data_IF_970471995745
#
_entry.id   IF_970471995745
#
_cell.length_a   1.000
_cell.length_b   1.000
_cell.length_c   1.000
_cell.angle_alpha   90.00
_cell.angle_beta   90.00
_cell.angle_gamma   90.00
#
_symmetry.space_group_name_H-M   'P 1'
#
loop_
_entity.id
_entity.type
_entity.pdbx_description
1 polymer ?
#
# COMPACT_ATOMS: atom_id res chain seq x y z
N UNK A 1 8.54 23.99 -19.82
CA UNK A 1 9.92 23.99 -19.48
C UNK A 1 10.41 22.76 -20.64
N UNK A 2 11.08 22.95 -22.03
CA UNK A 2 11.24 22.30 -22.82
C UNK A 2 12.48 21.27 -22.06
N UNK A 3 12.49 19.78 -22.25
CA UNK A 3 13.18 18.76 -21.71
C UNK A 3 14.18 18.75 -22.63
N UNK A 4 14.99 17.73 -22.64
CA UNK A 4 15.99 17.29 -23.38
C UNK A 4 15.55 15.74 -23.47
N UNK A 5 15.37 15.54 -24.95
CA UNK A 5 15.48 14.46 -25.40
C UNK A 5 15.58 13.04 -24.67
N UNK A 6 17.09 13.22 -24.01
CA UNK A 6 17.64 11.94 -23.33
C UNK A 6 17.35 12.23 -22.01
N UNK A 7 16.85 13.06 -21.76
CA UNK A 7 16.44 13.43 -19.64
C UNK A 7 14.67 12.61 -19.85
N UNK A 8 14.13 12.94 -20.92
CA UNK A 8 12.88 12.71 -20.93
C UNK A 8 12.92 11.12 -21.33
N UNK A 9 13.68 10.26 -21.92
CA UNK A 9 14.10 8.70 -22.36
C UNK A 9 14.31 8.09 -20.85
N UNK A 10 15.04 9.02 -20.04
CA UNK A 10 15.89 8.27 -18.90
C UNK A 10 14.75 8.33 -17.83
N UNK A 11 13.85 9.39 -17.78
CA UNK A 11 12.71 9.45 -16.59
C UNK A 11 11.58 8.59 -17.06
N UNK A 12 11.17 7.99 -18.24
CA UNK A 12 10.46 7.31 -18.64
C UNK A 12 10.48 6.11 -18.28
N UNK A 13 11.88 5.57 -19.10
CA UNK A 13 12.23 4.47 -18.45
C UNK A 13 12.57 4.19 -16.85
N UNK A 14 12.70 4.93 -16.51
CA UNK A 14 13.17 4.85 -14.54
C UNK A 14 11.49 4.55 -14.14
N UNK A 15 10.53 5.03 -14.58
CA UNK A 15 9.27 5.03 -15.17
C UNK A 15 8.39 4.12 -14.86
N UNK A 16 8.78 3.56 -15.76
CA UNK A 16 8.55 1.83 -16.49
C UNK A 16 9.07 0.71 -15.51
N UNK A 17 10.12 0.78 -15.13
CA UNK A 17 11.17 -0.08 -14.64
C UNK A 17 10.31 -0.07 -13.19
N UNK A 18 10.13 1.17 -11.98
CA UNK A 18 9.43 1.00 -11.20
C UNK A 18 8.18 0.51 -11.20
N UNK A 19 7.41 0.86 -12.11
CA UNK A 19 5.98 -0.09 -12.56
C UNK A 19 6.17 -1.19 -12.38
N UNK A 20 7.19 -1.66 -13.21
CA UNK A 20 7.41 -3.17 -13.81
C UNK A 20 8.05 -4.03 -12.10
N UNK A 21 8.62 -3.31 -11.90
CA UNK A 21 9.10 -3.68 -10.30
C UNK A 21 7.88 -3.64 -9.33
N UNK A 22 7.25 -2.90 -9.14
CA UNK A 22 6.08 -2.51 -8.36
C UNK A 22 5.47 -3.47 -8.77
N UNK A 23 5.24 -3.99 -10.01
CA UNK A 23 3.93 -5.22 -9.92
C UNK A 23 4.21 -6.17 -9.91
N UNK A 24 5.76 -6.68 -9.87
CA UNK A 24 6.43 -8.25 -9.74
C UNK A 24 6.54 -8.27 -7.93
N UNK A 25 6.82 -7.15 -7.60
CA UNK A 25 6.93 -6.92 -6.08
C UNK A 25 5.67 -7.02 -4.89
N UNK A 26 4.94 -6.11 -5.09
CA UNK A 26 3.81 -6.09 -4.20
C UNK A 26 2.67 -6.98 -4.55
N UNK A 27 1.92 -7.41 -5.41
CA UNK A 27 0.76 -8.75 -5.34
C UNK A 27 1.43 -10.17 -4.68
N UNK A 28 2.59 -10.26 -4.98
CA UNK A 28 3.32 -11.28 -4.13
C UNK A 28 3.48 -11.48 -2.54
N UNK A 29 3.51 -10.04 -2.50
CA UNK A 29 4.04 -9.51 -1.07
C UNK A 29 3.14 -9.30 0.11
N UNK A 30 1.69 -9.02 -0.47
CA UNK A 30 0.45 -8.56 -0.16
C UNK A 30 -0.33 -9.63 -0.05
N UNK A 31 -0.14 -10.53 -0.94
CA UNK A 31 -0.77 -11.98 -1.10
C UNK A 31 -0.62 -12.60 0.46
N UNK A 32 0.65 -12.90 0.42
CA UNK A 32 1.50 -13.56 1.20
C UNK A 32 1.01 -12.80 2.91
N UNK A 33 1.18 -11.40 2.86
CA UNK A 33 1.01 -10.95 4.01
C UNK A 33 -1.12 -11.51 4.19
N UNK A 34 -1.63 -11.31 3.42
CA UNK A 34 -3.17 -11.59 4.03
C UNK A 34 -3.47 -12.78 4.15
N UNK A 35 -2.89 -13.65 3.67
CA UNK A 35 -3.20 -15.45 3.83
C UNK A 35 -2.26 -15.75 5.15
N UNK A 36 -1.01 -14.97 5.25
CA UNK A 36 -0.71 -14.97 6.99
C UNK A 36 -1.08 -13.96 8.24
N UNK A 37 -1.45 -13.58 7.62
CA UNK A 37 -2.00 -12.72 8.64
C UNK A 37 -2.64 -13.17 10.01
N UNK A 38 -2.55 -12.27 11.11
CA UNK A 38 -2.21 -13.53 12.41
C UNK A 38 -3.77 -13.39 12.82
N UNK A 39 -4.35 -14.88 13.47
CA UNK A 39 -5.80 -15.21 13.57
C UNK A 39 -5.94 -14.03 14.76
N UNK A 40 -5.01 -13.71 16.00
CA UNK A 40 -5.13 -12.64 16.83
C UNK A 40 -5.31 -11.34 16.46
N UNK A 41 -4.74 -10.76 15.58
CA UNK A 41 -5.00 -9.50 14.51
C UNK A 41 -6.70 -9.41 14.46
N UNK A 42 -6.50 -10.73 13.33
CA UNK A 42 -8.15 -10.65 13.35
C UNK A 42 -9.28 -11.27 14.12
N UNK A 43 -9.28 -11.44 15.52
CA UNK A 43 -10.34 -11.51 16.54
C UNK A 43 -10.23 -10.22 17.29
N UNK A 44 -9.37 -10.29 17.22
CA UNK A 44 -9.21 -8.29 17.90
C UNK A 44 -9.85 -7.54 17.11
N UNK A 45 -9.24 -6.66 16.03
CA UNK A 45 -9.88 -6.10 15.12
C UNK A 45 -10.52 -6.21 14.22
N UNK A 46 -10.43 -7.43 13.47
CA UNK A 46 -11.98 -7.59 12.14
C UNK A 46 -13.06 -7.54 12.86
N UNK A 47 -13.80 -6.74 13.06
CA UNK A 47 -14.71 -7.12 13.96
C UNK A 47 -15.72 -5.33 14.23
N UNK A 48 -16.88 -5.68 14.23
CA UNK A 48 -17.31 -4.53 15.18
C UNK A 48 -16.94 -3.52 16.35
N UNK A 49 -16.84 -2.48 16.43
CA UNK A 49 -17.08 -1.52 15.78
C UNK A 49 -15.89 -0.58 14.95
N UNK A 50 -14.69 -1.55 14.23
CA UNK A 50 -13.78 -1.40 13.92
C UNK A 50 -13.79 -0.88 11.95
N UNK A 51 -14.86 -2.05 11.77
CA UNK A 51 -15.00 -2.80 10.52
C UNK A 51 -16.74 -2.72 10.38
N UNK A 52 -17.26 -2.02 9.30
CA UNK A 52 -18.53 -2.28 9.61
C UNK A 52 -19.15 -3.57 8.95
N UNK A 53 -20.56 -3.56 9.40
CA UNK A 53 -21.31 -5.17 8.72
C UNK A 53 -20.44 -5.47 6.90
N UNK A 54 -20.86 -4.50 6.33
CA UNK A 54 -20.63 -4.70 4.84
C UNK A 54 -18.39 -4.67 4.89
N UNK A 55 -17.91 -4.12 5.16
CA UNK A 55 -16.63 -4.55 4.99
C UNK A 55 -16.57 -5.75 5.49
N UNK A 56 -17.02 -5.88 6.44
CA UNK A 56 -16.51 -7.72 7.14
C UNK A 56 -16.91 -8.52 6.18
N UNK A 57 -18.07 -8.31 5.65
CA UNK A 57 -18.82 -9.74 4.41
C UNK A 57 -17.81 -9.72 3.35
N UNK A 58 -17.42 -8.10 2.99
CA UNK A 58 -17.05 -7.93 1.61
C UNK A 58 -15.46 -8.54 2.14
N UNK A 59 -14.81 -8.19 3.15
CA UNK A 59 -13.46 -8.49 3.33
C UNK A 59 -12.86 -9.56 4.23
N UNK A 60 -13.97 -10.72 4.19
CA UNK A 60 -13.88 -11.83 4.69
C UNK A 60 -13.08 -12.55 3.79
N UNK A 61 -13.57 -13.02 2.40
CA UNK A 61 -12.63 -13.68 1.65
C UNK A 61 -11.88 -12.92 0.47
N UNK A 62 -11.04 -13.53 0.31
CA UNK A 62 -10.12 -13.81 -0.91
C UNK A 62 -10.63 -13.20 -2.50
N UNK A 63 -10.48 -12.17 -3.25
CA UNK A 63 -8.97 -11.16 -3.28
C UNK A 63 -9.48 -10.03 -2.10
N UNK A 64 -10.57 -9.88 -1.93
CA UNK A 64 -11.48 -9.15 -1.19
C UNK A 64 -10.48 -8.59 0.71
N UNK A 65 -10.48 -9.68 1.07
CA UNK A 65 -9.53 -9.44 1.96
C UNK A 65 -8.07 -9.13 2.22
N UNK A 66 -7.63 -8.66 0.59
CA UNK A 66 -6.19 -8.01 0.45
C UNK A 66 -6.77 -6.25 1.04
N UNK A 67 -7.68 -6.13 1.12
CA UNK A 67 -8.29 -4.71 1.68
C UNK A 67 -8.06 -4.57 2.69
N UNK A 68 -8.07 -5.55 4.11
CA UNK A 68 -8.04 -5.76 5.34
C UNK A 68 -6.59 -5.47 5.40
N UNK A 69 -5.79 -6.22 5.12
CA UNK A 69 -4.22 -6.26 5.25
C UNK A 69 -3.50 -4.95 4.76
N UNK A 70 -4.18 -4.17 3.56
CA UNK A 70 -3.77 -2.94 3.46
C UNK A 70 -4.24 -1.95 4.55
N UNK A 71 -5.36 -2.24 5.18
CA UNK A 71 -5.74 -1.44 6.43
C UNK A 71 -5.32 -1.80 7.64
N UNK A 72 -4.82 -2.65 7.95
CA UNK A 72 -3.51 -3.02 9.07
C UNK A 72 -2.16 -1.99 8.48
N UNK A 73 -1.45 -2.49 7.45
CA UNK A 73 -0.55 -1.59 7.09
C UNK A 73 -0.07 -0.56 7.40
N UNK A 74 -1.69 0.53 6.51
CA UNK A 74 -1.87 1.96 6.66
C UNK A 74 -2.10 2.39 7.96
N UNK A 75 -3.02 1.37 9.39
CA UNK A 75 -2.62 2.00 10.59
C UNK A 75 -1.46 1.88 11.04
N UNK A 76 -1.03 0.83 10.80
CA UNK A 76 0.67 0.70 11.05
C UNK A 76 1.42 1.87 11.40
N UNK A 77 1.50 2.19 9.55
CA UNK A 77 2.47 3.38 9.69
C UNK A 77 2.04 5.00 9.51
N UNK A 78 1.10 5.16 9.38
CA UNK A 78 -0.34 6.58 9.86
C UNK A 78 -0.77 6.15 10.89
N UNK A 79 -0.60 6.64 12.45
CA UNK A 79 -1.19 6.18 13.20
C UNK A 79 -2.20 7.39 13.45
N UNK A 80 -2.27 8.26 12.61
CA UNK A 80 -3.21 9.33 12.89
C UNK A 80 -4.79 8.55 12.23
N UNK A 81 -4.49 7.50 11.66
CA UNK A 81 -5.93 6.42 10.25
C UNK A 81 -6.29 5.88 11.68
N UNK A 82 -5.64 5.66 12.60
CA UNK A 82 -6.08 4.66 14.24
C UNK A 82 -7.28 5.52 14.50
N UNK A 83 -7.73 6.61 14.42
CA UNK A 83 -8.64 7.52 14.77
C UNK A 83 -9.87 7.43 14.23
N UNK A 84 -10.21 7.01 13.03
CA UNK A 84 -10.98 6.94 12.42
C UNK A 84 -11.78 5.36 12.40
N UNK A 85 -10.92 4.64 12.73
CA UNK A 85 -11.54 3.00 12.67
C UNK A 85 -11.50 2.71 14.43
N UNK A 86 -10.51 3.61 15.45
CA UNK A 86 -10.48 3.03 16.77
C UNK A 86 -9.35 2.01 17.13
N UNK A 87 -8.63 1.54 16.17
CA UNK A 87 -7.82 0.25 15.96
C UNK A 87 -6.70 1.20 16.67
N UNK A 88 -5.98 0.47 18.15
CA UNK A 88 -5.02 1.15 18.16
C UNK A 88 -4.34 0.33 19.06
N UNK A 89 -2.91 0.33 19.07
CA UNK A 89 -1.73 -0.68 18.89
C UNK A 89 -1.73 -1.66 18.42
N UNK A 90 -2.33 -1.98 17.28
CA UNK A 90 -2.34 -3.42 16.40
C UNK A 90 -1.34 -3.83 16.49
N UNK A 91 -0.12 -2.77 16.59
CA UNK A 91 1.72 -3.92 16.26
C UNK A 91 1.63 -5.09 17.61
N UNK A 92 0.44 -4.53 18.71
CA UNK A 92 0.88 -5.76 20.07
C UNK A 92 0.61 -6.47 19.95
N UNK A 93 -0.29 -7.06 18.78
CA UNK A 93 -1.20 -8.27 18.43
C UNK A 93 -0.76 -8.66 17.56
N UNK A 94 0.70 -8.54 16.79
CA UNK A 94 1.27 -9.09 15.51
C UNK A 94 2.36 -9.20 16.14
N UNK A 95 3.06 -10.45 15.45
CA UNK A 95 4.14 -11.03 15.31
C UNK A 95 5.32 -10.07 15.00
N UNK A 96 6.54 -9.46 15.26
CA UNK A 96 7.39 -8.71 14.62
C UNK A 96 7.55 -8.85 13.17
N UNK A 97 7.79 -9.99 12.57
CA UNK A 97 8.03 -10.12 11.57
C UNK A 97 7.04 -9.93 10.11
N UNK A 98 5.67 -10.09 10.55
CA UNK A 98 4.60 -9.69 10.10
C UNK A 98 4.53 -7.92 9.97
N UNK A 99 4.57 -7.67 11.57
CA UNK A 99 4.78 -5.79 11.35
C UNK A 99 5.59 -5.29 10.16
N UNK A 100 7.13 -5.83 10.51
CA UNK A 100 7.71 -5.63 9.51
C UNK A 100 7.46 -5.79 7.67
N UNK A 101 6.91 -6.86 7.59
CA UNK A 101 6.36 -7.14 6.22
C UNK A 101 5.27 -5.81 6.33
N UNK A 102 4.61 -5.68 6.64
CA UNK A 102 3.08 -4.50 6.68
C UNK A 102 3.80 -3.27 6.36
N UNK A 103 5.14 -2.74 6.89
CA UNK A 103 5.77 -2.13 7.07
C UNK A 103 6.53 -1.43 5.49
N UNK A 104 6.87 -2.83 5.22
CA UNK A 104 7.84 -2.87 3.95
C UNK A 104 6.41 -2.61 2.92
N UNK A 105 5.56 -3.45 2.87
CA UNK A 105 4.89 -3.18 1.87
C UNK A 105 4.64 -1.74 1.76
N UNK A 106 3.57 -1.46 3.06
CA UNK A 106 3.44 -0.11 3.32
C UNK A 106 4.45 1.30 2.55
N UNK A 107 5.59 1.08 3.06
CA UNK A 107 6.37 1.75 2.32
C UNK A 107 6.97 1.98 0.63
N UNK A 108 6.76 0.71 0.18
CA UNK A 108 7.17 0.30 -0.67
C UNK A 108 6.00 1.03 -1.88
N UNK A 109 4.82 0.98 -1.51
CA UNK A 109 3.89 1.25 -2.28
C UNK A 109 3.64 2.74 -2.52
N UNK A 110 4.19 3.71 -1.04
CA UNK A 110 4.20 4.88 -0.85
C UNK A 110 5.49 5.37 -2.02
N UNK A 111 6.50 4.54 -2.12
CA UNK A 111 7.60 4.99 -2.71
C UNK A 111 7.33 4.59 -4.59
N UNK A 112 6.76 3.31 -4.87
CA UNK A 112 6.56 2.95 -6.29
C UNK A 112 5.67 4.32 -6.67
N UNK A 113 4.54 4.46 -5.70
CA UNK A 113 3.00 5.71 -6.42
C UNK A 113 4.06 6.97 -6.65
N UNK A 114 4.74 7.51 -5.37
CA UNK A 114 5.58 9.06 -5.48
C UNK A 114 6.18 8.55 -6.80
N UNK A 115 7.37 7.89 -7.05
CA UNK A 115 8.04 8.37 -8.59
C UNK A 115 7.75 7.99 -9.60
N UNK A 116 6.65 6.81 -9.54
CA UNK A 116 5.59 6.85 -10.84
C UNK A 116 4.99 8.17 -11.18
N UNK A 117 3.73 8.47 -10.30
CA UNK A 117 3.24 9.40 -10.25
C UNK A 117 3.66 10.81 -10.26
N UNK A 118 4.77 10.94 -10.07
CA UNK A 118 5.76 11.98 -9.74
C UNK A 118 6.20 12.15 -11.19
N UNK A 119 7.01 11.42 -11.47
CA UNK A 119 7.39 11.25 -13.08
C UNK A 119 6.44 11.72 -14.02
N UNK A 120 5.36 10.88 -14.21
CA UNK A 120 4.51 10.95 -15.20
C UNK A 120 3.83 12.31 -15.04
N UNK A 121 3.78 13.00 -13.86
CA UNK A 121 3.04 14.23 -13.76
C UNK A 121 4.26 15.61 -14.77
N UNK A 122 5.59 15.16 -13.96
CA UNK A 122 6.62 15.98 -14.66
C UNK A 122 6.46 16.01 -15.99
N UNK A 123 6.39 14.98 -16.69
CA UNK A 123 6.42 14.76 -17.98
C UNK A 123 5.51 15.51 -18.17
N UNK A 124 4.29 15.06 -17.91
CA UNK A 124 3.09 15.91 -18.32
C UNK A 124 3.54 16.79 -18.51
N UNK A 125 3.00 17.56 -17.16
CA UNK A 125 3.72 19.21 -17.27
C UNK A 125 4.71 19.73 -18.55
N UNK A 126 5.71 19.60 -18.21
CA UNK A 126 6.98 19.53 -19.31
C UNK A 126 6.28 19.86 -20.91
N UNK A 127 5.60 18.81 -20.74
CA UNK A 127 5.08 18.74 -22.48
C UNK A 127 3.83 19.22 -22.76
N UNK A 128 2.64 20.24 -21.61
CA UNK A 128 2.10 21.34 -22.28
C UNK A 128 2.20 22.69 -22.27
N UNK A 129 4.02 22.77 -22.04
CA UNK A 129 3.80 24.42 -22.25
C UNK A 129 4.39 24.63 -23.84
N UNK A 130 3.69 24.47 -24.60
CA UNK A 130 3.67 25.34 -25.96
C UNK A 130 3.20 26.79 -25.61
#
# INVERSE_FOLDING_TARGET
MQISQELFDHLFLIMMFTAMGGLLWQPPLWILLTFFTPKKLLNTYFKEPHFSQGELIFMSRFPWSLFRTSIFGWILFLPFLDKKRNIRNCYEVMPTWYRIGLILLTISTMLIMFIFFGIMFFLLTSHITK
#
